data_IF_350469943588
#
_entry.id   IF_350469943588
#
_cell.length_a   1.000
_cell.length_b   1.000
_cell.length_c   1.000
_cell.angle_alpha   90.00
_cell.angle_beta   90.00
_cell.angle_gamma   90.00
#
_symmetry.space_group_name_H-M   'P 1'
#
loop_
_entity.id
_entity.type
_entity.pdbx_description
1 polymer ?
#
# COMPACT_ATOMS: atom_id res chain seq x y z
N UNK A 1 -27.88 -1.02 34.36
CA UNK A 1 -26.44 -1.02 33.35
C UNK A 1 -25.89 -1.90 32.94
N UNK A 2 -26.09 -2.12 31.42
CA UNK A 2 -24.81 -3.29 31.25
C UNK A 2 -23.91 -3.14 30.14
N UNK A 3 -22.52 -3.10 30.76
CA UNK A 3 -21.32 -3.17 30.53
C UNK A 3 -21.42 -3.85 29.38
N UNK A 4 -21.58 -3.64 27.82
CA UNK A 4 -21.31 -4.53 26.74
C UNK A 4 -19.74 -4.76 27.12
N UNK A 5 -19.27 -5.88 26.94
CA UNK A 5 -18.02 -7.07 26.74
C UNK A 5 -17.82 -6.53 25.37
N UNK A 6 -16.77 -5.87 25.09
CA UNK A 6 -16.02 -5.66 23.61
C UNK A 6 -16.39 -6.59 23.07
N UNK A 7 -16.62 -7.21 21.76
CA UNK A 7 -16.46 -7.95 21.14
C UNK A 7 -15.21 -8.16 20.44
N UNK A 8 -14.57 -9.01 21.02
CA UNK A 8 -13.03 -9.25 20.10
C UNK A 8 -13.47 -9.28 18.97
N UNK A 9 -13.19 -8.58 17.69
CA UNK A 9 -13.18 -8.38 16.64
C UNK A 9 -12.02 -9.00 16.05
N UNK A 10 -11.76 -10.75 16.35
CA UNK A 10 -10.55 -11.24 16.25
C UNK A 10 -10.11 -11.01 14.47
N UNK A 11 -9.69 -9.88 14.17
CA UNK A 11 -8.87 -9.73 12.42
C UNK A 11 -7.99 -10.81 12.74
N UNK A 12 -8.18 -11.22 11.50
CA UNK A 12 -6.72 -12.45 10.59
C UNK A 12 -5.90 -12.07 10.63
N UNK A 13 -4.36 -12.08 11.20
CA UNK A 13 -3.37 -11.32 11.02
C UNK A 13 -3.04 -11.78 9.99
N UNK A 14 -2.04 -11.04 9.13
CA UNK A 14 -1.58 -11.38 7.91
C UNK A 14 -0.14 -11.75 7.89
N UNK A 15 0.28 -12.51 7.57
CA UNK A 15 1.74 -12.35 6.45
C UNK A 15 2.36 -11.34 6.45
N UNK A 16 3.92 -10.88 6.95
CA UNK A 16 4.57 -10.02 6.00
C UNK A 16 4.56 -10.58 4.77
N UNK A 17 4.43 -9.70 3.97
CA UNK A 17 5.12 -9.89 2.18
C UNK A 17 6.29 -10.28 2.07
N UNK A 18 6.61 -11.15 1.61
CA UNK A 18 8.12 -11.69 1.18
C UNK A 18 8.46 -10.50 0.04
N UNK A 19 9.83 -10.40 0.32
CA UNK A 19 10.16 -9.19 -1.04
C UNK A 19 11.23 -7.70 -0.42
N UNK A 20 11.80 -6.97 -0.94
CA UNK A 20 12.17 -6.20 -0.25
C UNK A 20 11.29 -4.54 -0.44
N UNK A 21 11.51 -4.59 0.85
CA UNK A 21 10.69 -2.62 1.15
C UNK A 21 11.07 -1.62 0.80
N UNK A 22 10.99 -0.66 0.14
CA UNK A 22 11.08 0.47 -0.40
C UNK A 22 10.12 1.72 0.17
N UNK A 23 10.81 2.78 0.70
CA UNK A 23 10.08 3.83 0.92
C UNK A 23 9.79 5.00 -0.26
N UNK A 24 8.58 4.94 -0.58
CA UNK A 24 7.68 5.82 -1.60
C UNK A 24 7.25 7.05 -1.45
N UNK A 25 7.72 7.98 -2.14
CA UNK A 25 6.65 9.09 -2.34
C UNK A 25 5.33 8.47 -3.29
N UNK A 26 3.93 8.62 -3.03
CA UNK A 26 3.00 8.09 -4.10
C UNK A 26 2.22 9.60 -3.63
N UNK A 27 1.72 9.59 -5.35
CA UNK A 27 0.42 10.76 -5.48
C UNK A 27 -0.67 9.92 -5.62
N UNK A 28 -1.84 10.11 -4.90
CA UNK A 28 -2.99 9.77 -5.06
C UNK A 28 -4.28 10.49 -4.79
N UNK A 29 -5.16 10.03 -5.62
CA UNK A 29 -6.52 10.41 -5.03
C UNK A 29 -7.38 9.75 -4.14
N UNK A 30 -8.12 10.52 -3.09
CA UNK A 30 -9.05 9.75 -2.51
C UNK A 30 -10.88 10.05 -3.05
N UNK A 31 -11.42 8.88 -2.79
CA UNK A 31 -12.26 9.03 -3.34
C UNK A 31 -13.27 10.27 -2.09
N UNK A 32 -14.61 10.56 -2.48
CA UNK A 32 -15.61 10.78 -1.82
C UNK A 32 -15.88 10.37 -0.22
N UNK A 33 -15.45 8.73 -0.52
CA UNK A 33 -15.80 7.84 0.72
C UNK A 33 -14.53 7.65 1.39
N UNK A 34 -13.23 8.20 0.83
CA UNK A 34 -11.74 7.76 1.81
C UNK A 34 -11.10 7.11 1.36
N UNK A 35 -11.80 6.39 -0.10
CA UNK A 35 -10.66 5.41 -0.21
C UNK A 35 -9.35 6.33 -0.92
N UNK A 36 -8.23 6.09 -0.98
CA UNK A 36 -7.07 6.30 -2.07
C UNK A 36 -7.04 5.38 -3.02
N UNK A 37 -6.54 6.19 -4.34
CA UNK A 37 -6.31 5.63 -5.39
C UNK A 37 -5.05 5.77 -5.78
N UNK A 38 -3.33 4.98 -5.61
CA UNK A 38 -2.41 5.29 -6.05
C UNK A 38 -2.54 5.72 -7.76
N UNK A 39 -1.74 6.80 -8.38
CA UNK A 39 -1.92 7.45 -9.81
C UNK A 39 -0.18 7.37 -10.07
N UNK A 40 0.73 7.50 -9.15
CA UNK A 40 2.25 7.08 -9.53
C UNK A 40 2.83 7.58 -8.68
N UNK A 41 4.07 6.60 -8.12
CA UNK A 41 4.88 7.17 -7.54
C UNK A 41 6.08 7.33 -7.80
N UNK A 42 7.29 7.53 -6.51
CA UNK A 42 8.61 7.93 -7.04
C UNK A 42 9.30 7.08 -5.73
N UNK A 43 10.48 5.99 -6.04
CA UNK A 43 10.83 5.57 -5.25
C UNK A 43 12.86 6.07 -5.75
N UNK A 44 13.55 5.98 -4.57
CA UNK A 44 14.76 6.33 -4.74
C UNK A 44 15.62 4.73 -4.77
N UNK A 45 16.37 4.77 -5.83
CA UNK A 45 16.96 3.66 -6.47
C UNK A 45 18.31 3.75 -5.65
N UNK A 46 19.18 2.32 -5.83
CA UNK A 46 20.61 2.20 -5.78
C UNK A 46 21.66 3.23 -5.97
N UNK A 47 21.70 3.66 -6.76
CA UNK A 47 22.41 4.83 -7.21
C UNK A 47 21.84 6.29 -6.87
N UNK A 48 21.12 6.80 -5.99
CA UNK A 48 20.78 7.70 -5.66
C UNK A 48 19.53 8.31 -6.63
N UNK A 49 19.27 7.51 -7.32
CA UNK A 49 18.65 7.87 -8.62
C UNK A 49 17.08 7.95 -8.66
N UNK A 50 16.06 8.92 -8.78
CA UNK A 50 15.05 8.70 -8.43
C UNK A 50 13.69 8.19 -9.99
N UNK A 51 13.45 7.36 -9.62
CA UNK A 51 12.64 6.06 -10.31
C UNK A 51 11.03 6.79 -10.56
N UNK A 52 10.61 7.06 -11.43
CA UNK A 52 9.26 7.63 -11.72
C UNK A 52 8.62 6.47 -11.90
N UNK A 53 7.09 6.35 -11.50
CA UNK A 53 6.21 4.94 -12.26
C UNK A 53 5.30 5.40 -12.31
N UNK A 54 4.44 5.89 -13.45
CA UNK A 54 3.19 6.59 -14.23
C UNK A 54 1.94 5.99 -14.03
N UNK A 55 0.92 6.33 -14.26
CA UNK A 55 -0.13 5.31 -14.48
C UNK A 55 -0.52 4.06 -14.24
N UNK A 56 -0.52 4.22 -12.36
CA UNK A 56 -0.56 2.81 -11.87
C UNK A 56 -2.28 2.70 -12.01
N UNK A 57 -2.58 1.40 -12.51
CA UNK A 57 -3.84 0.83 -12.58
C UNK A 57 -3.53 -0.18 -11.21
N UNK A 58 -4.55 0.50 -10.42
CA UNK A 58 -4.74 -0.38 -9.02
C UNK A 58 -5.61 -1.76 -9.72
N UNK A 59 -5.50 -3.01 -9.29
CA UNK A 59 -6.13 -4.51 -9.73
C UNK A 59 -7.02 -4.63 -8.60
N UNK A 60 -6.50 -4.68 -7.40
CA UNK A 60 -6.73 -5.30 -6.17
C UNK A 60 -6.37 -4.31 -5.19
N UNK A 61 -7.88 -3.92 -4.20
CA UNK A 61 -7.61 -3.44 -2.89
C UNK A 61 -7.51 -3.87 -1.63
N UNK A 62 -6.80 -4.98 -0.75
CA UNK A 62 -7.23 -5.24 0.64
C UNK A 62 -6.86 -4.74 2.18
N UNK A 63 -7.78 -4.97 3.00
CA UNK A 63 -7.42 -4.32 4.03
C UNK A 63 -6.74 -5.20 4.73
N UNK A 64 -5.55 -5.27 5.11
CA UNK A 64 -4.69 -6.04 6.10
C UNK A 64 -4.75 -6.07 7.94
N UNK A 65 -4.01 -6.61 8.67
CA UNK A 65 -3.99 -6.51 10.21
C UNK A 65 -2.10 -6.95 9.93
N UNK A 66 -1.56 -6.19 10.86
CA UNK A 66 0.10 -6.64 10.47
C UNK A 66 0.57 -6.23 12.00
N UNK A 67 0.77 -7.18 13.45
CA UNK A 67 1.10 -7.10 14.30
C UNK A 67 0.17 -5.96 15.29
N UNK A 68 -1.49 -6.41 15.08
CA UNK A 68 -2.16 -5.09 15.16
C UNK A 68 -2.20 -3.61 14.70
N UNK A 69 -1.14 -3.79 13.75
CA UNK A 69 -1.36 -2.20 12.59
C UNK A 69 -2.24 -2.51 11.53
N UNK A 70 -3.02 -1.48 11.05
CA UNK A 70 -4.10 -1.49 10.18
C UNK A 70 -2.94 -0.77 8.85
N UNK A 71 -3.30 -2.12 7.73
CA UNK A 71 -2.22 -1.70 6.39
C UNK A 71 -2.96 -1.99 5.26
N UNK A 72 -3.18 -1.17 4.29
CA UNK A 72 -3.84 -1.60 3.08
C UNK A 72 -2.97 -1.69 1.67
N UNK A 73 -2.77 -2.91 1.02
CA UNK A 73 -2.30 -3.58 0.49
C UNK A 73 -2.90 -3.69 -1.29
N UNK A 74 -2.87 -3.25 -1.93
CA UNK A 74 -2.72 -2.54 -3.34
C UNK A 74 -1.98 -3.09 -4.29
N UNK A 75 -2.29 -4.08 -4.75
CA UNK A 75 -2.04 -4.63 -6.30
C UNK A 75 -1.78 -3.78 -7.68
N UNK A 76 -0.87 -3.55 -7.56
CA UNK A 76 -0.66 -2.58 -8.88
C UNK A 76 0.15 -2.95 -9.98
N UNK A 77 -0.55 -2.42 -11.40
CA UNK A 77 0.47 -2.73 -12.29
C UNK A 77 0.89 -1.24 -13.23
N UNK A 78 1.94 -1.07 -13.99
CA UNK A 78 1.89 -0.05 -14.71
C UNK A 78 3.55 -0.16 -15.91
N UNK A 79 3.24 0.52 -16.51
CA UNK A 79 4.24 0.28 -17.94
C UNK A 79 5.45 0.99 -17.15
N UNK A 80 6.64 0.62 -17.32
CA UNK A 80 8.03 0.86 -17.13
C UNK A 80 9.05 0.74 -18.38
N UNK A 81 9.17 1.47 -19.25
CA UNK A 81 10.28 1.12 -20.22
C UNK A 81 9.80 -0.02 -21.11
N UNK A 82 8.23 0.47 -21.39
CA UNK A 82 7.56 -0.49 -22.79
C UNK A 82 7.49 -1.64 -21.98
N UNK A 83 7.98 -2.07 -20.41
CA UNK A 83 7.54 -3.29 -20.24
C UNK A 83 6.04 -3.04 -18.90
N UNK A 84 5.32 -3.83 -18.64
CA UNK A 84 4.19 -4.07 -17.94
C UNK A 84 5.03 -4.78 -16.70
N UNK A 85 4.88 -4.10 -16.03
CA UNK A 85 5.12 -4.42 -14.36
C UNK A 85 3.77 -4.64 -13.25
N UNK A 86 3.62 -5.56 -12.73
CA UNK A 86 3.49 -5.78 -11.53
C UNK A 86 3.75 -5.54 -9.87
N UNK A 87 3.66 -4.96 -9.35
CA UNK A 87 4.11 -4.33 -7.99
C UNK A 87 3.08 -4.25 -6.25
N UNK A 88 3.01 -4.38 -5.11
CA UNK A 88 2.08 -3.97 -4.29
C UNK A 88 3.06 -3.11 -3.68
N UNK A 89 1.57 -1.76 -3.82
CA UNK A 89 1.72 -0.81 -2.54
C UNK A 89 1.16 -0.95 -1.30
N UNK A 90 2.08 -1.01 -0.19
CA UNK A 90 1.17 -0.85 1.19
C UNK A 90 1.47 0.85 1.77
N UNK A 91 0.09 1.25 2.07
CA UNK A 91 0.04 2.04 2.97
C UNK A 91 -0.48 1.93 4.42
N UNK A 92 0.55 2.37 5.20
CA UNK A 92 0.03 2.41 6.73
C UNK A 92 -0.52 3.63 7.09
N UNK A 93 -1.51 3.80 7.23
CA UNK A 93 -2.23 5.10 7.64
C UNK A 93 -2.01 5.96 9.08
N UNK A 94 -1.32 4.52 9.97
CA UNK A 94 -0.21 5.34 11.28
C UNK A 94 0.40 6.25 10.99
N UNK A 95 1.30 5.56 9.95
CA UNK A 95 2.47 6.59 9.52
C UNK A 95 2.49 7.80 8.73
N UNK A 96 1.31 7.52 8.05
CA UNK A 96 1.10 8.37 6.75
C UNK A 96 1.76 7.79 5.95
N UNK A 97 2.47 6.35 5.95
CA UNK A 97 3.47 6.32 4.80
C UNK A 97 3.29 5.21 4.23
N UNK A 98 4.16 4.80 2.74
CA UNK A 98 3.76 4.24 1.71
C UNK A 98 5.00 3.45 1.60
N UNK A 99 4.58 2.44 0.97
CA UNK A 99 6.10 1.25 0.92
C UNK A 99 5.44 0.62 -0.40
N UNK A 100 6.62 0.47 -1.54
CA UNK A 100 6.79 -0.73 -2.49
C UNK A 100 6.96 -1.94 -2.11
N UNK A 101 6.57 -2.75 -2.08
CA UNK A 101 7.39 -4.19 -2.16
C UNK A 101 7.23 -5.17 -3.56
N UNK A 102 8.79 -4.89 -3.82
CA UNK A 102 9.29 -5.80 -4.84
C UNK A 102 9.95 -7.36 -4.77
#
# INVERSE_FOLDING_TARGET
>A
MAFGIGINTEHTEQEPLSGTYHEVAVQCWFTATGKSLPLMLKVKGEDEEIIQINHIQVLTVEKQWYAGIVNWKYRCQAVLLGKQINFVLLFCPEDCAWKLVV
#
